data_IF_950406895623
#
_entry.id   IF_950406895623
#
_cell.length_a   1.000
_cell.length_b   1.000
_cell.length_c   1.000
_cell.angle_alpha   90.00
_cell.angle_beta   90.00
_cell.angle_gamma   90.00
#
_symmetry.space_group_name_H-M   'P 1'
#
loop_
_entity.id
_entity.type
_entity.pdbx_description
1 polymer ?
#
# COMPACT_ATOMS: atom_id res chain seq x y z
N UNK A 1 29.35 6.85 -11.73
CA UNK A 1 28.79 5.05 -11.92
C UNK A 1 28.75 5.28 -13.44
N UNK A 2 27.54 5.97 -14.24
CA UNK A 2 27.21 5.25 -15.55
C UNK A 2 28.25 5.38 -16.39
N UNK A 3 29.04 6.25 -16.63
CA UNK A 3 30.11 6.68 -17.81
C UNK A 3 31.32 5.47 -17.58
N UNK A 4 31.77 4.96 -16.75
CA UNK A 4 32.06 3.97 -16.95
C UNK A 4 31.70 2.82 -17.57
N UNK A 5 30.50 2.47 -18.13
CA UNK A 5 29.85 1.46 -18.33
C UNK A 5 29.55 1.23 -19.97
N UNK A 6 29.72 2.95 -20.32
CA UNK A 6 29.65 2.96 -21.73
C UNK A 6 30.59 1.89 -22.68
N UNK A 7 30.27 1.61 -23.23
CA UNK A 7 31.00 0.54 -24.15
C UNK A 7 31.11 -1.04 -24.06
N UNK A 8 31.45 -1.20 -23.09
CA UNK A 8 31.34 -2.50 -22.24
C UNK A 8 30.61 -4.00 -23.28
N UNK A 9 29.34 -3.13 -23.95
CA UNK A 9 28.45 -4.50 -24.54
C UNK A 9 27.56 -3.42 -25.05
N UNK A 10 27.19 -3.92 -26.45
CA UNK A 10 26.47 -3.17 -27.47
C UNK A 10 24.79 -3.65 -27.10
N UNK A 11 24.57 -4.04 -25.88
CA UNK A 11 22.91 -4.26 -25.76
C UNK A 11 22.86 -3.83 -24.50
N UNK A 12 23.97 -4.07 -23.57
CA UNK A 12 23.22 -4.43 -22.08
C UNK A 12 23.99 -2.40 -21.51
N UNK A 13 23.60 -1.64 -20.76
CA UNK A 13 23.90 -1.10 -20.12
C UNK A 13 25.02 -1.38 -18.89
N UNK A 14 24.78 -2.48 -17.68
CA UNK A 14 25.11 -3.15 -17.29
C UNK A 14 25.99 -4.58 -17.70
N UNK A 15 27.34 -4.64 -17.42
CA UNK A 15 27.42 -6.44 -17.58
C UNK A 15 28.67 -6.40 -16.67
N UNK A 16 28.35 -8.01 -16.38
CA UNK A 16 29.90 -8.73 -15.67
C UNK A 16 30.81 -8.50 -16.62
N UNK A 17 31.98 -8.59 -16.45
CA UNK A 17 33.33 -8.87 -17.51
C UNK A 17 33.99 -10.30 -17.33
N UNK A 18 33.59 -10.96 -15.92
CA UNK A 18 34.48 -11.91 -15.98
C UNK A 18 33.43 -13.35 -16.08
N UNK A 19 33.88 -14.06 -16.64
CA UNK A 19 32.78 -15.55 -16.90
C UNK A 19 32.66 -15.80 -15.02
N UNK A 20 31.67 -16.74 -14.86
CA UNK A 20 31.21 -17.47 -13.89
C UNK A 20 30.23 -19.04 -14.00
N UNK A 21 30.92 -19.81 -12.75
CA UNK A 21 30.91 -21.08 -13.54
C UNK A 21 29.39 -21.37 -12.58
N UNK A 22 28.59 -21.91 -13.06
CA UNK A 22 26.99 -22.12 -13.26
C UNK A 22 27.37 -23.50 -11.76
N UNK A 23 26.40 -23.44 -11.38
CA UNK A 23 25.61 -24.92 -10.49
C UNK A 23 25.94 -25.89 -11.45
N UNK A 24 25.49 -25.74 -12.61
CA UNK A 24 24.96 -27.07 -13.51
C UNK A 24 26.62 -27.12 -14.63
N UNK A 25 27.54 -26.59 -14.06
CA UNK A 25 29.38 -26.89 -14.21
C UNK A 25 29.32 -26.13 -15.30
N UNK A 26 28.29 -25.94 -16.58
CA UNK A 26 28.70 -24.65 -17.07
C UNK A 26 29.38 -23.21 -17.23
N UNK A 27 30.28 -22.56 -18.12
CA UNK A 27 30.77 -21.28 -17.61
C UNK A 27 29.93 -20.49 -18.98
N UNK A 28 29.48 -19.36 -17.83
CA UNK A 28 29.23 -18.10 -18.60
C UNK A 28 30.15 -17.38 -19.44
N UNK A 29 29.32 -16.83 -20.96
CA UNK A 29 30.24 -16.22 -21.42
C UNK A 29 30.92 -14.83 -21.16
N UNK A 30 32.19 -14.65 -20.66
CA UNK A 30 32.98 -13.22 -19.92
C UNK A 30 32.43 -12.14 -20.04
N UNK A 31 31.36 -11.91 -21.21
CA UNK A 31 30.45 -10.57 -21.46
C UNK A 31 29.08 -11.03 -20.69
N UNK A 32 28.17 -11.20 -20.03
CA UNK A 32 26.79 -11.30 -19.67
C UNK A 32 25.94 -9.93 -19.23
N UNK A 33 24.71 -10.05 -19.47
CA UNK A 33 24.37 -9.27 -18.76
C UNK A 33 23.97 -9.31 -17.41
N UNK A 34 24.49 -8.24 -16.38
CA UNK A 34 24.49 -8.22 -15.07
C UNK A 34 23.07 -8.77 -14.81
N UNK A 35 22.42 -10.14 -14.09
CA UNK A 35 21.04 -10.01 -13.23
C UNK A 35 21.07 -9.09 -12.24
N UNK A 36 20.28 -8.44 -12.45
CA UNK A 36 19.65 -7.03 -10.85
C UNK A 36 19.11 -8.86 -10.08
N UNK A 37 19.25 -9.18 -9.46
CA UNK A 37 18.97 -10.52 -8.61
C UNK A 37 19.15 -9.74 -7.15
N UNK A 38 18.08 -8.77 -7.18
CA UNK A 38 17.89 -7.98 -5.76
C UNK A 38 17.52 -8.60 -4.20
N UNK A 39 17.77 -10.00 -5.01
CA UNK A 39 17.02 -10.80 -3.47
C UNK A 39 18.53 -11.09 -2.99
N UNK A 40 19.78 -11.23 -3.91
CA UNK A 40 20.75 -11.77 -3.23
C UNK A 40 21.39 -10.52 -2.25
N UNK A 41 21.60 -9.05 -2.62
CA UNK A 41 21.77 -8.18 -1.98
C UNK A 41 20.49 -7.80 -0.61
N UNK A 42 19.34 -8.40 -0.99
CA UNK A 42 18.41 -8.44 0.19
C UNK A 42 18.36 -9.44 1.18
N UNK A 43 18.70 -10.56 1.07
CA UNK A 43 19.39 -11.71 1.78
C UNK A 43 20.66 -11.08 2.42
N UNK A 44 21.70 -10.30 1.97
CA UNK A 44 22.88 -9.69 2.98
C UNK A 44 22.11 -8.64 4.07
N UNK A 45 21.39 -7.80 3.90
CA UNK A 45 20.58 -6.95 4.34
C UNK A 45 20.04 -7.86 5.37
N UNK A 46 19.14 -8.37 5.26
CA UNK A 46 18.32 -9.45 6.10
C UNK A 46 19.39 -9.95 7.57
N UNK A 47 20.33 -10.70 7.20
CA UNK A 47 21.21 -11.07 7.57
C UNK A 47 21.94 -9.91 8.82
N UNK A 48 22.24 -8.74 8.31
CA UNK A 48 22.43 -7.96 8.77
C UNK A 48 21.55 -7.38 10.18
N UNK A 49 20.29 -7.25 9.67
CA UNK A 49 19.14 -6.73 10.34
C UNK A 49 18.90 -8.28 11.28
N UNK A 50 19.18 -9.28 11.14
CA UNK A 50 18.65 -10.76 12.24
C UNK A 50 17.22 -10.67 12.14
N UNK A 51 17.12 -10.85 10.86
CA UNK A 51 15.24 -10.90 10.62
C UNK A 51 15.61 -12.00 9.84
N UNK A 52 14.78 -13.10 9.89
CA UNK A 52 14.50 -14.60 9.30
C UNK A 52 13.24 -14.59 8.47
N UNK A 53 12.84 -15.38 7.37
CA UNK A 53 11.66 -15.46 6.42
C UNK A 53 10.41 -14.44 6.25
N UNK A 54 11.67 -12.90 6.02
CA UNK A 54 11.08 -12.14 5.18
C UNK A 54 11.28 -11.64 3.70
N UNK A 55 10.48 -12.07 2.83
CA UNK A 55 10.87 -11.02 1.60
C UNK A 55 10.64 -9.91 1.43
N UNK A 56 11.03 -9.29 0.03
CA UNK A 56 11.33 -7.93 -0.44
C UNK A 56 9.77 -7.62 -0.46
N UNK A 57 9.14 -8.22 -0.97
CA UNK A 57 7.64 -7.57 -1.03
C UNK A 57 6.60 -7.70 0.22
N UNK A 58 7.08 -8.20 1.47
CA UNK A 58 6.56 -8.28 2.66
C UNK A 58 6.67 -6.59 2.92
N UNK A 59 7.82 -5.67 2.33
CA UNK A 59 7.36 -4.51 2.67
C UNK A 59 6.49 -3.92 1.91
N UNK A 60 5.96 -4.04 0.45
CA UNK A 60 4.99 -3.36 0.09
C UNK A 60 3.75 -3.77 1.01
N UNK A 61 3.45 -4.91 1.78
CA UNK A 61 2.88 -5.35 2.74
C UNK A 61 2.44 -4.57 3.79
N UNK A 62 3.58 -4.24 4.54
CA UNK A 62 3.95 -3.00 5.78
C UNK A 62 3.19 -1.88 5.54
N UNK A 63 3.75 -1.46 4.27
CA UNK A 63 3.27 0.27 3.72
C UNK A 63 2.12 -0.09 3.59
N UNK A 64 1.15 -0.75 3.03
CA UNK A 64 0.14 -0.75 2.91
C UNK A 64 -0.92 -0.72 4.29
N UNK A 65 0.08 -2.00 5.09
CA UNK A 65 -0.97 -1.69 6.31
C UNK A 65 -1.30 -0.45 7.23
N UNK A 66 0.15 0.44 7.40
CA UNK A 66 0.15 1.19 7.75
C UNK A 66 -0.73 2.45 7.42
N UNK A 67 -0.74 2.79 5.58
CA UNK A 67 -1.40 3.48 5.32
C UNK A 67 -2.99 3.13 6.22
N UNK A 68 -3.78 2.12 5.55
CA UNK A 68 -4.83 1.76 6.36
C UNK A 68 -4.79 2.11 7.35
N UNK A 69 -3.92 1.91 8.69
CA UNK A 69 -3.79 1.59 9.65
C UNK A 69 -4.17 3.54 10.01
N UNK A 70 -3.23 4.27 9.12
CA UNK A 70 -3.24 5.99 8.86
C UNK A 70 -5.06 6.09 8.63
N UNK A 71 -5.77 5.84 8.55
CA UNK A 71 -6.93 6.25 7.51
C UNK A 71 -7.23 6.33 6.58
N UNK A 72 -6.52 6.30 5.51
CA UNK A 72 -6.17 6.35 4.25
C UNK A 72 -7.06 5.25 3.33
N UNK A 73 -8.51 6.26 2.65
CA UNK A 73 -8.97 5.34 2.07
C UNK A 73 -8.37 4.27 1.48
N UNK A 74 -9.25 3.09 0.97
CA UNK A 74 -9.06 2.12 0.05
C UNK A 74 -8.49 2.07 -1.34
N UNK A 75 -9.48 2.91 -1.81
CA UNK A 75 -9.51 3.51 -3.63
C UNK A 75 -7.71 4.58 -3.80
N UNK A 76 -7.84 5.20 -3.15
CA UNK A 76 -6.44 5.66 -2.72
C UNK A 76 -5.17 4.81 -2.68
N UNK A 77 -5.16 4.25 -1.42
CA UNK A 77 -4.58 2.93 -1.61
C UNK A 77 -4.18 2.32 -2.53
N UNK A 78 -5.39 1.76 -3.69
CA UNK A 78 -5.24 1.29 -4.87
C UNK A 78 -4.32 2.00 -6.01
N UNK A 79 -4.84 3.29 -6.01
CA UNK A 79 -3.87 4.21 -6.90
C UNK A 79 -2.61 4.45 -7.06
N UNK A 80 -1.82 4.65 -5.36
CA UNK A 80 -1.13 5.12 -5.22
C UNK A 80 0.07 3.72 -4.83
N UNK A 81 -0.70 2.67 -5.14
CA UNK A 81 0.57 1.15 -5.06
C UNK A 81 0.17 0.41 -6.19
N UNK A 82 -0.57 1.09 -7.00
CA UNK A 82 -0.48 0.54 -8.40
C UNK A 82 -0.92 -0.71 -8.59
N UNK A 83 -2.09 -0.99 -7.67
CA UNK A 83 -3.00 -2.63 -8.02
C UNK A 83 -4.28 -2.84 -8.92
N UNK A 84 -3.59 -3.62 -9.70
CA UNK A 84 -4.70 -4.44 -10.83
C UNK A 84 -6.25 -4.29 -10.29
N UNK A 85 -6.80 -4.40 -9.32
CA UNK A 85 -7.78 -4.51 -8.81
C UNK A 85 -8.54 -4.43 -7.52
N UNK A 86 -8.88 -3.78 -6.77
CA UNK A 86 -9.99 -2.88 -5.38
C UNK A 86 -9.56 -4.63 -4.45
N UNK A 87 -10.34 -5.58 -5.17
CA UNK A 87 -10.26 -7.34 -4.46
C UNK A 87 -9.32 -7.21 -3.75
N UNK A 88 -7.69 -7.03 -4.24
CA UNK A 88 -6.11 -7.13 -4.20
C UNK A 88 -6.00 -6.37 -3.07
N UNK A 89 -6.73 -5.07 -2.73
CA UNK A 89 -6.17 -4.08 -1.55
C UNK A 89 -7.62 -4.46 -0.48
N UNK A 90 -8.11 -4.95 -1.06
CA UNK A 90 -9.77 -5.29 0.22
C UNK A 90 -8.96 -6.45 1.21
N UNK A 91 -7.88 -6.82 1.31
CA UNK A 91 -7.24 -8.17 2.15
C UNK A 91 -7.06 -6.85 3.25
N UNK A 92 -6.77 -5.49 3.32
CA UNK A 92 -6.33 -4.70 4.30
C UNK A 92 -7.24 -3.84 5.03
N UNK A 93 -8.51 -3.62 4.86
CA UNK A 93 -9.84 -3.25 4.90
C UNK A 93 -10.33 -3.68 6.20
N UNK A 94 -9.86 -4.98 6.72
CA UNK A 94 -9.82 -5.26 7.83
C UNK A 94 -8.98 -4.16 9.21
N UNK A 95 -8.10 -3.80 8.75
CA UNK A 95 -6.98 -3.23 9.37
C UNK A 95 -7.50 -1.61 9.72
N UNK A 96 -8.01 -1.30 9.07
CA UNK A 96 -8.29 -0.03 8.93
C UNK A 96 -9.25 0.15 10.51
N UNK A 97 -8.63 1.65 11.52
CA UNK A 97 -9.63 2.19 12.31
C UNK A 97 -10.82 2.23 12.24
N UNK A 98 -12.14 2.08 13.04
CA UNK A 98 -13.03 2.61 13.35
C UNK A 98 -13.39 3.93 12.00
N UNK A 99 -13.34 3.59 11.08
CA UNK A 99 -14.29 4.25 10.04
C UNK A 99 -15.73 4.39 9.98
N UNK A 100 -16.61 3.32 10.34
CA UNK A 100 -17.65 2.92 10.43
C UNK A 100 -17.96 4.16 11.90
N UNK A 101 -17.39 4.44 12.51
CA UNK A 101 -17.44 5.39 13.46
C UNK A 101 -17.77 6.67 13.08
N UNK A 102 -16.30 6.82 12.21
CA UNK A 102 -16.46 8.47 12.00
C UNK A 102 -17.35 8.51 10.78
N UNK A 103 -17.74 7.79 10.29
CA UNK A 103 -18.52 8.08 8.86
C UNK A 103 -20.48 7.93 9.59
N UNK A 104 -20.30 7.35 10.83
CA UNK A 104 -21.93 7.32 11.00
C UNK A 104 -22.10 8.77 11.88
N UNK A 105 -20.97 9.17 12.50
CA UNK A 105 -21.12 10.48 13.25
C UNK A 105 -21.03 11.80 12.10
N UNK A 106 -20.98 11.84 11.12
CA UNK A 106 -21.15 12.77 9.95
C UNK A 106 -22.65 12.59 10.08
N UNK A 107 -23.48 11.64 9.75
CA UNK A 107 -24.66 11.17 9.95
C UNK A 107 -25.65 11.98 11.44
N UNK A 108 -24.95 11.84 12.42
CA UNK A 108 -25.80 12.18 13.52
C UNK A 108 -25.79 13.45 13.29
N UNK A 109 -23.95 14.07 13.09
CA UNK A 109 -24.23 15.94 12.41
C UNK A 109 -25.27 16.17 11.70
N UNK A 110 -25.23 15.27 10.23
CA UNK A 110 -26.45 15.84 9.87
C UNK A 110 -27.85 15.86 10.43
N UNK A 111 -28.57 14.83 10.82
CA UNK A 111 -29.85 14.30 11.95
C UNK A 111 -29.85 15.28 12.78
N UNK A 112 -28.75 16.10 13.62
CA UNK A 112 -29.03 16.41 15.07
C UNK A 112 -29.13 17.97 14.70
N UNK A 113 -29.40 18.29 13.55
CA UNK A 113 -29.44 20.13 12.88
C UNK A 113 -30.67 20.53 12.90
N UNK A 114 -31.21 19.39 12.38
CA UNK A 114 -32.66 18.94 12.40
C UNK A 114 -33.82 18.62 13.20
N UNK A 115 -33.70 19.29 14.31
CA UNK A 115 -34.53 19.18 15.53
C UNK A 115 -36.17 19.62 15.14
N UNK A 116 -36.68 18.96 14.98
CA UNK A 116 -37.86 18.48 14.02
C UNK A 116 -39.64 19.24 15.01
N UNK A 117 -39.09 20.03 15.96
CA UNK A 117 -39.60 20.76 16.78
C UNK A 117 -40.63 22.04 16.66
N UNK A 118 -40.53 22.02 14.95
CA UNK A 118 -42.19 23.62 15.18
C UNK A 118 -43.27 22.36 14.50
N UNK A 119 -43.59 21.79 14.93
CA UNK A 119 -44.99 21.24 15.04
C UNK A 119 -45.99 21.33 16.25
N UNK A 120 -45.31 21.49 17.66
CA UNK A 120 -46.38 21.69 18.64
C UNK A 120 -46.10 22.67 19.84
N UNK A 121 -46.31 24.11 18.69
CA UNK A 121 -46.96 25.08 19.35
C UNK A 121 -48.10 25.64 18.73
N UNK A 122 -49.28 26.36 19.57
CA UNK A 122 -50.44 26.93 19.17
C UNK A 122 -51.39 25.58 18.45
N UNK A 123 -51.98 24.98 19.77
CA UNK A 123 -52.92 24.11 19.56
C UNK A 123 -53.89 24.25 21.08
N UNK A 124 -53.48 25.13 21.90
CA UNK A 124 -54.37 25.69 23.13
C UNK A 124 -54.94 26.57 23.34
N UNK A 125 -55.68 27.26 22.23
CA UNK A 125 -56.81 28.31 23.01
C UNK A 125 -58.43 28.08 22.26
N UNK A 126 -58.99 27.44 22.85
CA UNK A 126 -60.44 27.13 22.48
C UNK A 126 -60.90 25.79 22.92
N UNK A 127 -61.06 25.94 24.36
CA UNK A 127 -62.21 25.67 24.79
C UNK A 127 -62.36 25.66 26.29
N UNK A 128 -63.50 26.63 26.99
CA UNK A 128 -64.12 27.13 28.19
C UNK A 128 -64.88 28.05 27.32
N UNK A 129 -65.96 27.50 27.13
CA UNK A 129 -67.68 28.31 27.02
C UNK A 129 -68.38 27.62 27.75
N UNK A 130 -69.35 28.55 28.61
CA UNK A 130 -70.14 27.97 29.91
C UNK A 130 -69.26 28.08 31.21
#
# INVERSE_FOLDING_TARGET
>A
MLKGQIGKHSRWVFVHTKAATRADGTKTPAVHKMRCDDNSAWKVGLKRAGIDDFRFHDLRHTWASWLIQSGVPLSALQEMGGWESIEMVRRYAHLAPNHLTEHARKIDSLLGSHDTNTTQGENRVGLKLA
#
